data_IF_748007573657
#
_entry.id   IF_748007573657
#
_cell.length_a   1.000
_cell.length_b   1.000
_cell.length_c   1.000
_cell.angle_alpha   90.00
_cell.angle_beta   90.00
_cell.angle_gamma   90.00
#
_symmetry.space_group_name_H-M   'P 1'
#
loop_
_entity.id
_entity.type
_entity.pdbx_description
1 polymer ?
#
# COMPACT_ATOMS: atom_id res chain seq x y z
N UNK A 1 14.74 -7.54 -4.94
CA UNK A 1 13.62 -6.79 -3.54
C UNK A 1 13.63 -5.80 -4.02
N UNK A 2 12.57 -5.25 -4.48
CA UNK A 2 11.97 -3.85 -4.45
C UNK A 2 11.16 -3.42 -3.31
N UNK A 3 11.16 -2.06 -3.04
CA UNK A 3 10.33 -1.81 -2.49
C UNK A 3 8.98 -1.42 -2.56
N UNK A 4 7.82 -2.06 -2.10
CA UNK A 4 6.57 -1.35 -2.59
C UNK A 4 5.36 -1.21 -1.58
N UNK A 5 4.50 -0.13 -2.07
CA UNK A 5 3.45 0.29 -0.85
C UNK A 5 2.18 -0.35 -0.94
N UNK A 6 1.51 -0.94 -0.16
CA UNK A 6 0.20 -1.20 -0.03
C UNK A 6 -0.54 0.07 0.42
N UNK A 7 -1.15 0.45 -0.46
CA UNK A 7 -2.41 1.85 -0.32
C UNK A 7 -3.74 1.42 -0.42
N UNK A 8 -4.56 1.68 1.01
CA UNK A 8 -5.84 1.51 0.38
C UNK A 8 -6.66 2.72 -0.54
N UNK A 9 -7.78 2.29 -1.16
CA UNK A 9 -8.56 2.81 -2.06
C UNK A 9 -9.59 3.50 -1.36
N UNK A 10 -10.09 4.29 -1.52
CA UNK A 10 -9.22 5.27 -2.44
C UNK A 10 -8.49 7.04 -1.51
N UNK A 11 -7.85 7.22 -2.17
CA UNK A 11 -6.37 7.92 -1.74
C UNK A 11 -7.10 9.64 -1.19
N UNK A 12 -6.64 9.36 0.08
CA UNK A 12 -6.75 10.99 0.62
C UNK A 12 -8.19 11.32 1.63
N UNK A 13 -9.02 10.34 1.70
CA UNK A 13 -10.37 10.66 1.90
C UNK A 13 -10.02 10.50 3.51
N UNK A 14 -11.40 11.69 3.73
CA UNK A 14 -11.60 12.06 5.35
C UNK A 14 -10.99 10.40 6.70
N UNK A 15 -11.36 9.99 7.20
CA UNK A 15 -11.41 9.05 8.48
C UNK A 15 -12.92 8.72 8.52
N UNK A 16 -13.56 7.28 8.10
CA UNK A 16 -13.85 6.73 8.04
C UNK A 16 -14.98 6.43 7.00
N UNK A 17 -14.70 6.64 5.86
CA UNK A 17 -15.11 6.36 4.69
C UNK A 17 -14.40 4.45 4.51
N UNK A 18 -15.73 3.59 3.86
CA UNK A 18 -14.91 2.47 3.44
C UNK A 18 -13.57 2.54 2.10
N UNK A 19 -12.92 1.41 2.43
CA UNK A 19 -11.66 1.22 1.78
C UNK A 19 -12.54 0.26 0.72
N UNK A 20 -12.48 0.25 -0.67
CA UNK A 20 -13.08 -0.26 -1.69
C UNK A 20 -12.60 -1.04 -2.25
N UNK A 21 -10.51 -1.22 -2.62
CA UNK A 21 -9.71 -1.57 -2.44
C UNK A 21 -8.29 -1.37 -1.96
N UNK A 22 -7.03 -2.61 -2.44
CA UNK A 22 -5.74 -1.89 -2.00
C UNK A 22 -4.72 -2.26 -3.19
N UNK A 23 -4.32 -1.14 -3.30
CA UNK A 23 -2.87 -0.98 -4.23
C UNK A 23 -1.30 -1.78 -3.72
N UNK A 24 -1.43 -2.18 -4.70
CA UNK A 24 0.20 -2.13 -5.20
C UNK A 24 0.95 -1.08 -5.37
N UNK A 25 1.89 -0.06 -5.39
CA UNK A 25 2.20 0.52 -6.03
C UNK A 25 4.25 0.60 -5.54
N UNK A 26 4.63 1.08 -6.71
CA UNK A 26 6.26 1.39 -6.74
C UNK A 26 6.62 2.85 -6.02
N UNK A 27 7.32 3.34 -5.70
CA UNK A 27 7.85 4.56 -5.38
C UNK A 27 7.48 6.06 -6.56
N UNK A 28 7.21 5.10 -7.41
CA UNK A 28 6.97 6.57 -8.44
C UNK A 28 5.80 6.51 -8.68
N UNK A 29 4.25 6.45 -7.89
CA UNK A 29 3.37 5.99 -7.83
C UNK A 29 2.75 5.03 -9.16
N UNK A 30 3.28 3.76 -9.77
CA UNK A 30 2.87 2.92 -10.99
C UNK A 30 2.02 1.95 -10.08
N UNK A 31 1.01 1.98 -10.38
CA UNK A 31 0.21 0.60 -9.95
C UNK A 31 0.64 -0.66 -10.68
N UNK A 32 1.01 -1.47 -9.87
CA UNK A 32 1.43 -2.97 -9.93
C UNK A 32 0.36 -4.10 -9.93
N UNK A 33 -0.33 -3.81 -9.02
CA UNK A 33 -1.95 -4.97 -8.81
C UNK A 33 -2.57 -4.09 -7.58
N UNK A 34 -3.87 -4.54 -7.93
CA UNK A 34 -4.95 -4.07 -7.45
C UNK A 34 -5.62 -5.45 -6.91
N UNK A 35 -6.22 -5.09 -5.43
CA UNK A 35 -6.57 -6.12 -4.55
C UNK A 35 -7.91 -5.88 -3.66
N UNK A 36 -9.01 -6.60 -3.34
CA UNK A 36 -10.13 -6.45 -2.58
C UNK A 36 -9.52 -6.33 -0.85
N UNK A 37 -8.02 -7.21 -0.76
CA UNK A 37 -7.84 -7.31 1.09
C UNK A 37 -6.39 -6.98 0.96
N UNK A 38 -5.91 -5.96 1.86
CA UNK A 38 -4.32 -5.45 2.51
C UNK A 38 -4.09 -6.98 2.56
N UNK A 39 -4.65 -8.58 3.07
CA UNK A 39 -3.91 -9.42 2.67
C UNK A 39 -3.29 -10.16 1.11
N UNK A 40 -4.36 -9.90 0.62
CA UNK A 40 -3.69 -10.11 -0.70
C UNK A 40 -2.73 -9.49 -1.27
N UNK A 41 -2.99 -7.95 -1.05
CA UNK A 41 -2.00 -7.45 -2.07
C UNK A 41 -0.24 -7.25 -1.10
N UNK A 42 -0.15 -7.93 0.35
CA UNK A 42 0.97 -8.56 0.66
C UNK A 42 1.58 -9.73 -0.08
N UNK A 43 0.72 -10.60 0.20
CA UNK A 43 1.06 -11.91 0.02
C UNK A 43 1.76 -12.06 -1.79
N UNK A 44 0.88 -11.47 -2.39
CA UNK A 44 1.51 -11.28 -3.90
C UNK A 44 2.51 -10.31 -3.72
N UNK A 45 2.63 -9.22 -2.91
CA UNK A 45 4.08 -8.76 -3.21
C UNK A 45 5.37 -9.59 -2.53
N UNK A 46 5.10 -10.42 -1.53
CA UNK A 46 5.75 -11.41 -1.45
C UNK A 46 6.43 -12.25 -2.31
N UNK A 47 4.99 -12.81 -2.78
CA UNK A 47 5.68 -13.88 -3.64
C UNK A 47 6.24 -13.59 -5.01
N UNK A 48 6.14 -12.26 -5.20
CA UNK A 48 7.26 -11.57 -6.82
C UNK A 48 8.04 -11.10 -6.01
N UNK A 49 8.69 -10.79 -4.51
CA UNK A 49 10.08 -11.05 -4.13
C UNK A 49 10.26 -9.52 -3.75
N UNK A 50 9.26 -8.72 -3.38
CA UNK A 50 9.12 -7.38 -3.32
C UNK A 50 9.32 -7.33 -1.64
N UNK A 51 9.85 -6.14 -1.63
CA UNK A 51 9.14 -5.72 0.10
C UNK A 51 8.11 -4.94 0.55
N UNK A 52 6.84 -5.27 0.68
CA UNK A 52 5.67 -4.34 0.76
C UNK A 52 5.82 -3.95 2.47
N UNK A 53 5.63 -2.33 1.99
CA UNK A 53 5.53 -1.51 3.04
C UNK A 53 3.80 -1.00 3.10
N UNK A 54 3.45 -1.15 3.84
CA UNK A 54 1.93 -1.03 4.72
C UNK A 54 1.77 0.45 5.15
N UNK A 55 0.46 1.51 4.91
CA UNK A 55 0.84 2.17 5.60
C UNK A 55 0.43 2.17 7.01
N UNK A 56 1.00 2.81 8.07
CA UNK A 56 0.30 2.57 9.56
C UNK A 56 -0.96 3.52 9.80
N UNK A 57 -1.33 4.51 9.08
CA UNK A 57 -2.49 5.46 8.85
C UNK A 57 -3.21 5.49 7.36
N UNK A 58 -4.39 5.14 7.56
CA UNK A 58 -4.78 5.39 6.20
C UNK A 58 -5.20 6.29 5.34
N UNK A 59 -5.11 7.40 5.73
CA UNK A 59 -4.88 8.73 5.55
C UNK A 59 -3.16 8.85 5.34
N UNK A 60 -2.10 8.35 5.55
CA UNK A 60 -0.67 9.17 5.85
C UNK A 60 0.10 7.85 5.13
N UNK A 61 -0.57 8.58 3.41
CA UNK A 61 0.41 7.78 2.61
C UNK A 61 1.67 8.45 1.63
N UNK A 62 1.81 9.10 2.51
CA UNK A 62 3.42 9.94 1.66
C UNK A 62 4.59 9.30 2.00
N UNK A 63 5.00 9.05 0.50
CA UNK A 63 5.71 7.99 0.63
C UNK A 63 7.05 8.59 0.29
N UNK A 64 7.59 9.66 0.79
CA UNK A 64 8.29 10.32 1.27
C UNK A 64 8.93 10.33 2.33
N UNK A 65 7.84 10.06 3.38
CA UNK A 65 8.03 10.00 4.79
C UNK A 65 7.95 8.64 5.91
N UNK A 66 9.18 7.99 5.52
CA UNK A 66 8.93 6.57 5.85
C UNK A 66 8.66 6.19 7.30
N UNK A 67 8.49 6.89 7.90
CA UNK A 67 7.58 6.66 9.71
C UNK A 67 5.92 6.23 9.55
N UNK A 68 5.59 7.15 8.39
CA UNK A 68 4.18 6.95 8.02
C UNK A 68 4.37 5.01 7.61
N UNK A 69 5.10 4.51 7.01
CA UNK A 69 5.03 2.79 6.48
C UNK A 69 5.52 2.25 7.51
N UNK A 70 4.72 0.96 7.51
CA UNK A 70 5.62 -0.31 8.28
C UNK A 70 6.32 -1.68 7.11
N UNK A 71 7.22 -2.19 7.04
CA UNK A 71 7.20 -2.86 6.77
C UNK A 71 7.10 -4.09 7.00
N UNK A 72 6.26 -4.98 6.50
CA UNK A 72 5.98 -6.28 6.81
C UNK A 72 6.41 -7.75 5.99
#
# INVERSE_FOLDING_TARGET
>A
MSNVFVEARPKGKAEGQPITDFVVEDHADHVLATFKTQKEAIDWAKRNGHSPHVARVRHLNDKKKPDQWRLV
#
